data_IF_149929309568
#
_entry.id   IF_149929309568
#
_cell.length_a   1.000
_cell.length_b   1.000
_cell.length_c   1.000
_cell.angle_alpha   90.00
_cell.angle_beta   90.00
_cell.angle_gamma   90.00
#
_symmetry.space_group_name_H-M   'P 1'
#
loop_
_entity.id
_entity.type
_entity.pdbx_description
1 polymer ?
#
# COMPACT_ATOMS: atom_id res chain seq x y z
N UNK A 1 -0.89 29.20 -28.92
CA UNK A 1 -0.03 30.57 -28.28
C UNK A 1 0.86 28.86 -27.40
N UNK A 2 2.08 29.26 -27.82
CA UNK A 2 2.92 28.36 -27.43
C UNK A 2 3.88 28.83 -26.66
N UNK A 3 4.11 28.43 -25.22
CA UNK A 3 5.44 28.52 -24.43
C UNK A 3 5.72 27.50 -23.85
N UNK A 4 6.90 28.04 -23.36
CA UNK A 4 8.12 27.04 -24.22
C UNK A 4 8.39 26.15 -22.39
N UNK A 5 9.34 25.71 -22.66
CA UNK A 5 9.53 24.38 -21.08
C UNK A 5 11.29 24.71 -21.00
N UNK A 6 11.20 25.37 -19.96
CA UNK A 6 12.66 25.91 -19.55
C UNK A 6 13.18 25.18 -18.45
N UNK A 7 13.70 23.84 -18.45
CA UNK A 7 14.58 23.42 -17.01
C UNK A 7 15.15 24.18 -15.92
N UNK A 8 15.43 24.66 -14.56
CA UNK A 8 16.32 24.55 -13.81
C UNK A 8 16.22 24.00 -12.91
N UNK A 9 17.10 23.14 -12.89
CA UNK A 9 18.09 22.64 -11.64
C UNK A 9 17.63 23.24 -10.19
N UNK A 10 17.00 22.93 -9.28
CA UNK A 10 17.18 23.52 -7.74
C UNK A 10 17.08 22.90 -6.61
N UNK A 11 17.77 22.36 -6.21
CA UNK A 11 17.83 21.28 -4.94
C UNK A 11 17.35 22.13 -3.92
N UNK A 12 16.42 21.76 -3.26
CA UNK A 12 16.08 22.27 -2.10
C UNK A 12 15.52 21.55 -1.08
N UNK A 13 16.38 21.83 -0.40
CA UNK A 13 16.24 20.71 1.35
C UNK A 13 14.64 21.06 1.89
N UNK A 14 13.98 20.50 2.08
CA UNK A 14 12.47 20.90 2.83
C UNK A 14 12.65 20.79 4.18
N UNK A 15 12.36 22.06 4.13
CA UNK A 15 11.98 22.95 5.48
C UNK A 15 11.10 22.41 5.88
N UNK A 16 11.10 21.16 6.80
CA UNK A 16 10.07 20.76 7.80
C UNK A 16 9.90 21.39 8.67
N UNK A 17 10.22 22.57 9.23
CA UNK A 17 9.83 23.65 9.80
C UNK A 17 8.77 24.31 10.40
N UNK A 18 7.82 24.79 9.02
CA UNK A 18 6.67 25.49 8.84
C UNK A 18 5.49 24.76 9.11
N UNK A 19 5.14 23.57 9.14
CA UNK A 19 3.86 23.46 9.34
C UNK A 19 3.35 22.28 10.34
N UNK A 20 4.03 22.65 11.55
CA UNK A 20 3.66 22.58 12.99
C UNK A 20 2.65 23.75 13.33
N UNK A 21 2.08 24.62 12.27
CA UNK A 21 0.94 25.51 13.63
C UNK A 21 -0.18 25.67 12.82
N UNK A 22 -0.74 24.29 11.50
CA UNK A 22 -1.60 23.87 11.48
C UNK A 22 -2.32 22.51 11.57
N UNK A 23 -2.26 22.22 13.45
CA UNK A 23 -2.77 21.53 14.19
C UNK A 23 -3.92 22.04 14.39
N UNK A 24 -4.80 22.88 13.45
CA UNK A 24 -6.27 22.64 13.99
C UNK A 24 -6.60 20.82 13.95
N UNK A 25 -7.28 20.79 14.81
CA UNK A 25 -7.16 19.20 15.62
C UNK A 25 -7.35 18.76 14.81
N UNK A 26 -6.61 17.75 13.80
CA UNK A 26 -7.29 16.62 12.66
C UNK A 26 -8.27 15.72 13.66
N UNK A 27 -9.70 15.72 12.60
CA UNK A 27 -10.57 14.62 13.61
C UNK A 27 -10.27 13.21 13.60
N UNK A 28 -10.08 12.15 14.83
CA UNK A 28 -10.47 11.02 14.75
C UNK A 28 -10.91 10.22 14.02
N UNK A 29 -11.85 10.73 12.86
CA UNK A 29 -12.14 9.90 11.96
C UNK A 29 -11.54 9.98 10.50
N UNK A 30 -10.25 11.48 10.48
CA UNK A 30 -9.89 11.72 9.68
C UNK A 30 -8.33 10.72 9.88
N UNK A 31 -8.49 10.50 11.27
CA UNK A 31 -6.95 9.98 11.45
C UNK A 31 -6.86 8.33 11.03
N UNK A 32 -8.56 7.81 11.82
CA UNK A 32 -9.00 6.91 10.93
C UNK A 32 -8.69 6.40 9.29
N UNK A 33 -9.05 7.35 9.11
CA UNK A 33 -9.44 7.16 7.12
C UNK A 33 -7.86 6.78 6.86
N UNK A 34 -6.85 7.66 7.40
CA UNK A 34 -5.13 7.89 7.14
C UNK A 34 -4.86 6.45 7.69
N UNK A 35 -5.09 5.96 8.86
CA UNK A 35 -4.51 4.39 8.83
C UNK A 35 -5.09 3.26 7.87
N UNK A 36 -6.34 3.36 7.36
CA UNK A 36 -6.77 2.92 6.12
C UNK A 36 -6.54 3.08 4.72
N UNK A 37 -5.81 4.21 4.38
CA UNK A 37 -5.08 4.82 3.48
C UNK A 37 -3.56 4.26 3.59
N UNK A 38 -3.10 3.95 4.02
CA UNK A 38 -1.90 3.65 5.02
C UNK A 38 -1.70 2.66 4.56
N UNK A 39 -2.68 1.70 5.17
CA UNK A 39 -2.88 -0.12 5.22
C UNK A 39 -3.42 -0.33 3.70
N UNK A 40 -3.75 0.16 3.21
CA UNK A 40 -4.17 -0.12 1.65
C UNK A 40 -3.46 -0.07 1.17
N UNK A 41 -2.28 1.21 1.26
CA UNK A 41 -1.11 1.63 0.12
C UNK A 41 -0.30 0.73 -0.04
N UNK A 42 0.53 0.27 1.50
CA UNK A 42 1.61 -0.63 1.84
C UNK A 42 1.15 -1.91 1.63
N UNK A 43 -0.07 -2.34 1.31
CA UNK A 43 -0.94 -3.99 0.83
C UNK A 43 -0.62 -3.28 -0.79
N UNK A 44 -0.97 -2.91 -1.08
CA UNK A 44 -1.00 -2.82 -2.39
C UNK A 44 -0.07 -2.79 -3.19
N UNK A 45 1.19 -1.79 -2.83
CA UNK A 45 2.59 -1.87 -2.95
C UNK A 45 3.51 -3.29 -2.88
N UNK A 46 3.22 -4.11 -1.79
CA UNK A 46 3.69 -5.08 -1.30
C UNK A 46 3.50 -6.07 -2.09
N UNK A 47 1.99 -6.49 -2.75
CA UNK A 47 1.38 -7.07 -3.90
C UNK A 47 1.94 -6.59 -5.28
N UNK A 48 1.87 -5.97 -5.64
CA UNK A 48 2.71 -5.43 -6.20
C UNK A 48 4.16 -5.90 -6.98
N UNK A 49 5.02 -5.80 -5.98
CA UNK A 49 6.42 -6.35 -5.83
C UNK A 49 6.49 -7.66 -5.74
N UNK A 50 5.84 -8.26 -5.03
CA UNK A 50 5.65 -9.47 -5.21
C UNK A 50 5.10 -10.21 -6.21
N UNK A 51 4.34 -9.45 -7.40
CA UNK A 51 3.87 -9.96 -8.76
C UNK A 51 4.94 -9.92 -9.45
N UNK A 52 6.17 -9.06 -9.45
CA UNK A 52 6.77 -9.31 -10.02
C UNK A 52 8.13 -10.44 -9.94
N UNK A 53 8.49 -10.69 -8.81
CA UNK A 53 9.86 -11.43 -8.40
C UNK A 53 8.78 -12.77 -9.36
N UNK A 54 7.54 -13.48 -8.72
CA UNK A 54 6.65 -14.47 -9.39
C UNK A 54 6.24 -14.47 -10.41
N UNK A 55 6.18 -14.53 -11.91
CA UNK A 55 5.77 -14.46 -13.08
C UNK A 55 4.54 -15.63 -12.40
N UNK A 56 4.65 -16.29 -11.36
CA UNK A 56 3.25 -17.22 -10.92
C UNK A 56 2.30 -16.29 -10.90
N UNK A 57 1.89 -15.06 -10.67
CA UNK A 57 0.89 -13.83 -10.63
C UNK A 57 0.49 -14.12 -11.88
N UNK A 58 0.42 -14.35 -12.99
CA UNK A 58 -0.18 -14.40 -14.61
C UNK A 58 -1.54 -15.59 -14.42
N UNK A 59 -2.36 -15.71 -13.95
CA UNK A 59 -3.18 -16.79 -13.93
C UNK A 59 -3.15 -16.67 -15.48
N UNK A 60 -3.11 -17.61 -16.26
CA UNK A 60 -3.58 -17.68 -17.80
C UNK A 60 -5.27 -18.23 -17.83
N UNK A 61 -5.37 -17.03 -18.26
CA UNK A 61 -7.34 -16.27 -18.36
C UNK A 61 -7.31 -16.29 -19.61
N UNK A 62 -8.08 -17.90 -20.42
CA UNK A 62 -8.22 -17.95 -21.56
C UNK A 62 -9.60 -16.96 -22.12
N UNK A 63 -10.51 -16.39 -21.64
CA UNK A 63 -11.49 -15.71 -21.88
C UNK A 63 -11.31 -14.23 -21.21
N UNK A 64 -10.62 -13.59 -20.54
CA UNK A 64 -10.40 -12.31 -20.23
C UNK A 64 -9.54 -11.69 -20.08
N UNK A 65 -9.25 -10.24 -20.74
CA UNK A 65 -7.92 -10.00 -20.58
C UNK A 65 -7.79 -9.26 -18.86
N UNK A 66 -7.11 -8.46 -18.31
CA UNK A 66 -6.66 -7.50 -17.13
C UNK A 66 -7.51 -7.03 -17.06
N UNK A 67 -7.58 -5.61 -18.29
CA UNK A 67 -8.42 -4.37 -18.53
C UNK A 67 -9.76 -5.14 -18.15
N UNK A 68 -10.34 -5.97 -19.25
CA UNK A 68 -11.87 -6.29 -18.98
C UNK A 68 -12.23 -6.62 -17.62
N UNK A 69 -11.12 -7.49 -17.03
CA UNK A 69 -11.53 -7.88 -15.24
C UNK A 69 -11.32 -6.61 -14.47
N UNK A 70 -10.70 -5.13 -15.03
CA UNK A 70 -10.60 -4.56 -14.01
C UNK A 70 -12.00 -3.54 -14.48
N UNK A 71 -12.50 -3.47 -15.42
CA UNK A 71 -14.33 -2.98 -15.91
C UNK A 71 -14.41 -3.82 -15.14
N UNK A 72 -14.54 -4.99 -15.13
CA UNK A 72 -15.79 -5.76 -14.67
C UNK A 72 -16.11 -5.56 -13.11
N UNK A 73 -15.24 -5.33 -12.29
CA UNK A 73 -14.32 -5.41 -10.74
C UNK A 73 -15.06 -3.82 -10.44
N UNK A 74 -14.54 -2.91 -11.23
CA UNK A 74 -15.01 -1.57 -11.09
C UNK A 74 -16.26 -0.82 -11.68
N UNK A 75 -16.82 -1.68 -12.29
CA UNK A 75 -18.13 -1.15 -12.96
C UNK A 75 -18.96 0.28 -12.62
N UNK A 76 -19.22 -0.65 -10.94
CA UNK A 76 -19.96 0.64 -10.16
C UNK A 76 -19.19 2.29 -10.23
N UNK A 77 -18.09 2.04 -9.68
CA UNK A 77 -17.12 3.03 -9.34
C UNK A 77 -16.94 4.48 -10.62
N UNK A 78 -16.66 3.23 -11.80
CA UNK A 78 -17.14 4.05 -13.11
C UNK A 78 -18.22 4.77 -13.14
N UNK A 79 -19.43 4.13 -13.12
CA UNK A 79 -20.73 4.92 -13.19
C UNK A 79 -21.11 5.88 -12.16
N UNK A 80 -20.62 5.92 -11.06
CA UNK A 80 -20.76 6.45 -10.15
C UNK A 80 -19.81 7.89 -10.52
N UNK A 81 -18.78 7.68 -11.40
CA UNK A 81 -17.66 8.67 -11.57
C UNK A 81 -17.35 9.25 -10.12
N UNK A 82 -16.71 8.12 -9.34
CA UNK A 82 -16.12 8.91 -7.72
C UNK A 82 -14.92 7.65 -7.73
N UNK A 83 -14.02 8.51 -7.76
CA UNK A 83 -13.44 9.59 -7.68
C UNK A 83 -13.25 9.70 -9.34
N UNK A 84 -13.34 10.85 -9.86
CA UNK A 84 -13.65 11.08 -11.20
C UNK A 84 -12.14 10.75 -12.12
N UNK A 85 -12.40 10.17 -13.50
CA UNK A 85 -11.86 9.65 -14.35
C UNK A 85 -10.59 7.93 -13.74
N UNK A 86 -11.69 7.05 -12.97
CA UNK A 86 -10.81 5.72 -12.71
C UNK A 86 -11.02 5.64 -14.01
N UNK A 87 -9.64 4.78 -14.82
CA UNK A 87 -9.13 3.88 -15.44
C UNK A 87 -8.16 2.95 -15.76
N UNK A 88 -8.46 1.76 -16.64
CA UNK A 88 -7.05 0.73 -16.14
C UNK A 88 -5.95 1.77 -16.42
N UNK A 89 -5.54 2.40 -17.22
CA UNK A 89 -4.63 3.03 -17.83
C UNK A 89 -4.11 3.43 -16.26
N UNK A 90 -4.29 4.69 -15.87
CA UNK A 90 -4.28 5.05 -14.47
C UNK A 90 -3.85 4.01 -13.28
N UNK A 91 -4.76 3.01 -13.05
CA UNK A 91 -4.28 2.26 -12.26
C UNK A 91 -2.82 1.39 -12.79
N UNK A 92 -2.63 1.01 -13.68
CA UNK A 92 -1.35 0.46 -14.45
C UNK A 92 0.03 1.68 -14.05
N UNK A 93 -0.54 2.90 -13.95
CA UNK A 93 0.68 4.00 -13.97
C UNK A 93 1.30 3.76 -12.58
N UNK A 94 0.00 4.12 -11.58
CA UNK A 94 0.16 4.01 -10.35
C UNK A 94 1.00 2.93 -9.94
N UNK A 95 0.55 2.07 -10.40
CA UNK A 95 1.67 0.46 -9.76
C UNK A 95 3.02 0.40 -10.31
N UNK A 96 3.22 1.26 -11.54
CA UNK A 96 4.70 0.68 -12.37
C UNK A 96 5.35 0.91 -11.18
N UNK A 97 5.63 2.08 -10.61
CA UNK A 97 6.95 1.99 -9.69
C UNK A 97 6.81 1.35 -8.43
N UNK A 98 6.03 0.54 -8.19
CA UNK A 98 5.83 -0.65 -7.20
C UNK A 98 6.23 -2.01 -8.03
N UNK A 99 6.30 -1.64 -9.16
CA UNK A 99 6.29 -2.76 -9.68
C UNK A 99 8.27 -3.22 -10.36
N UNK A 100 8.62 -1.79 -10.22
CA UNK A 100 10.28 -1.50 -10.51
C UNK A 100 10.66 -1.54 -9.52
N UNK A 101 10.12 -0.79 -8.53
CA UNK A 101 11.63 -0.71 -7.21
C UNK A 101 11.19 -1.90 -6.56
N UNK A 102 12.30 -2.23 -6.01
CA UNK A 102 12.35 -3.48 -4.78
C UNK A 102 12.45 -3.31 -3.52
N UNK A 103 11.18 -3.93 -3.38
CA UNK A 103 10.13 -3.44 -2.48
C UNK A 103 10.85 -2.13 -1.17
N UNK A 104 9.73 -1.12 -1.69
CA UNK A 104 9.30 -0.27 -0.50
C UNK A 104 10.36 0.36 0.02
N UNK A 105 10.17 1.68 -0.72
CA UNK A 105 10.95 2.79 0.30
C UNK A 105 10.22 3.65 1.53
N UNK A 106 8.68 3.02 1.02
CA UNK A 106 7.90 4.58 1.91
C UNK A 106 7.20 3.23 3.25
N UNK A 107 7.26 3.65 4.21
CA UNK A 107 6.94 2.64 5.15
C UNK A 107 5.64 2.63 5.57
N UNK A 108 4.62 2.41 5.10
CA UNK A 108 3.52 2.81 5.04
C UNK A 108 3.09 2.33 6.56
N UNK A 109 3.41 1.17 6.90
CA UNK A 109 3.02 -0.35 7.92
C UNK A 109 3.47 0.90 9.42
N UNK A 110 4.53 1.24 9.05
CA UNK A 110 5.06 2.09 10.18
C UNK A 110 4.62 3.52 10.62
N UNK A 111 3.72 4.20 9.77
CA UNK A 111 2.99 5.38 9.46
C UNK A 111 1.60 4.94 10.28
N UNK A 112 0.88 3.78 9.99
CA UNK A 112 -0.02 3.58 10.97
C UNK A 112 0.34 3.20 11.93
N UNK A 113 1.57 2.89 13.20
CA UNK A 113 1.46 2.46 13.94
C UNK A 113 1.62 4.07 14.88
N UNK A 114 2.48 4.97 13.83
CA UNK A 114 2.15 6.46 14.53
C UNK A 114 1.05 7.28 14.31
N UNK A 115 -0.15 6.98 13.56
CA UNK A 115 -1.27 7.46 13.27
C UNK A 115 -2.24 7.05 14.46
N UNK A 116 -2.18 5.45 14.53
CA UNK A 116 -3.11 4.82 15.69
C UNK A 116 -2.59 5.19 17.19
N UNK A 117 -1.35 5.66 17.51
CA UNK A 117 -0.70 6.06 18.62
C UNK A 117 -1.48 7.57 18.97
N UNK A 118 -1.66 8.16 17.86
CA UNK A 118 -2.29 9.70 18.10
C UNK A 118 -3.52 9.54 18.15
N UNK A 119 -4.45 8.86 17.09
CA UNK A 119 -5.60 8.25 17.00
C UNK A 119 -6.20 7.82 18.85
N UNK A 120 -5.68 7.06 19.18
CA UNK A 120 -5.66 6.47 20.85
C UNK A 120 -6.14 7.24 21.45
N UNK A 121 -5.24 8.49 21.58
CA UNK A 121 -5.06 9.46 22.75
C UNK A 121 -6.66 10.43 22.48
N UNK A 122 -7.13 10.18 20.90
CA UNK A 122 -8.47 11.36 20.66
C UNK A 122 -9.59 10.70 21.24
N UNK A 123 -9.45 9.22 21.23
CA UNK A 123 -11.04 8.85 21.37
C UNK A 123 -11.41 8.62 22.50
N UNK A 124 -12.67 8.86 23.46
CA UNK A 124 -13.25 8.67 24.06
C UNK A 124 -13.04 7.18 24.04
N UNK A 125 -13.45 6.48 25.10
CA UNK A 125 -13.51 4.92 25.78
C UNK A 125 -14.82 4.24 25.05
N UNK A 126 -14.78 4.27 24.13
CA UNK A 126 -15.44 3.32 23.10
C UNK A 126 -14.50 2.26 22.61
N UNK A 127 -15.05 1.17 22.66
CA UNK A 127 -14.05 -0.31 23.29
C UNK A 127 -14.76 -0.52 21.59
N UNK A 128 -15.65 -0.31 21.20
CA UNK A 128 -15.64 -0.73 19.64
C UNK A 128 -14.44 -0.15 19.08
N UNK A 129 -14.44 1.16 18.81
CA UNK A 129 -13.49 1.98 18.08
C UNK A 129 -11.98 1.63 18.78
N UNK A 130 -12.08 1.41 19.84
CA UNK A 130 -10.31 0.66 20.37
C UNK A 130 -10.29 -0.40 19.92
N UNK A 131 -11.41 -1.46 19.52
CA UNK A 131 -10.71 -3.05 19.27
C UNK A 131 -10.29 -2.75 17.50
N UNK A 132 -11.46 -1.88 17.08
CA UNK A 132 -11.22 -1.59 15.68
C UNK A 132 -9.56 -1.34 15.30
N UNK A 133 -9.09 -0.16 16.36
CA UNK A 133 -7.50 0.72 16.02
C UNK A 133 -7.08 -0.74 16.12
N UNK A 134 -6.83 -1.74 17.08
CA UNK A 134 -6.06 -2.69 17.60
C UNK A 134 -6.04 -3.77 16.53
N UNK A 135 -7.11 -4.03 15.79
CA UNK A 135 -6.89 -4.95 14.97
C UNK A 135 -6.14 -4.26 13.78
N UNK A 136 -6.32 -3.28 13.34
CA UNK A 136 -5.42 -2.05 12.30
C UNK A 136 -4.13 -2.38 12.73
N UNK A 137 -3.46 -2.16 13.67
CA UNK A 137 -2.04 -2.03 14.54
C UNK A 137 -1.84 -3.55 14.24
N UNK A 138 -2.80 -4.78 14.25
CA UNK A 138 -2.00 -5.52 14.33
C UNK A 138 -1.99 -6.15 12.89
N UNK A 139 -2.56 -5.84 12.11
CA UNK A 139 -2.51 -6.09 10.23
C UNK A 139 -1.15 -5.02 10.22
N UNK A 140 -0.99 -4.00 10.45
CA UNK A 140 0.03 -3.16 10.60
C UNK A 140 1.11 -4.03 10.62
N UNK A 141 1.73 -4.33 11.79
CA UNK A 141 2.46 -5.04 12.49
C UNK A 141 2.83 -6.62 11.75
N UNK A 142 2.01 -7.45 11.58
CA UNK A 142 2.36 -8.41 10.60
C UNK A 142 2.94 -8.18 9.36
N UNK A 143 2.05 -7.32 9.11
CA UNK A 143 2.50 -6.80 7.10
C UNK A 143 4.39 -6.16 7.35
N UNK A 144 4.62 -5.63 8.55
CA UNK A 144 5.57 -5.10 8.61
C UNK A 144 6.59 -5.75 8.67
N UNK A 145 6.16 -6.77 9.41
CA UNK A 145 7.24 -8.23 9.65
C UNK A 145 7.67 -8.89 8.28
N UNK A 146 6.31 -9.08 7.85
CA UNK A 146 6.62 -9.52 6.35
C UNK A 146 7.46 -9.02 5.26
N UNK A 147 6.98 -7.47 4.88
CA UNK A 147 8.40 -6.93 4.50
C UNK A 147 9.61 -7.28 4.75
N UNK A 148 9.97 -6.96 5.65
CA UNK A 148 11.07 -7.11 6.52
C UNK A 148 11.82 -8.59 5.87
N UNK A 149 10.76 -9.81 6.70
CA UNK A 149 11.63 -10.61 6.03
C UNK A 149 11.96 -10.94 4.27
N UNK A 150 10.69 -10.86 3.75
CA UNK A 150 11.01 -10.32 1.98
C UNK A 150 12.49 -9.78 1.91
N UNK A 151 12.44 -8.47 2.32
CA UNK A 151 13.80 -7.62 2.24
C UNK A 151 15.00 -8.12 2.49
N UNK A 152 15.21 -9.08 3.89
CA UNK A 152 16.30 -9.78 3.96
C UNK A 152 16.78 -11.11 3.41
N UNK A 153 15.55 -11.59 3.03
CA UNK A 153 15.55 -12.60 2.47
C UNK A 153 16.16 -12.02 0.60
N UNK A 154 16.33 -11.31 0.19
CA UNK A 154 16.62 -10.57 -0.99
C UNK A 154 18.01 -10.15 -0.68
N UNK A 155 18.26 -9.56 0.51
CA UNK A 155 19.05 -9.26 0.99
C UNK A 155 20.65 -9.91 1.00
N UNK A 156 19.99 -10.94 1.29
CA UNK A 156 21.42 -11.81 1.36
C UNK A 156 21.27 -13.30 0.77
N UNK A 157 22.03 -13.75 -0.39
CA UNK A 157 22.71 -14.67 -0.86
C UNK A 157 21.91 -16.14 -0.53
N UNK A 158 20.96 -15.84 0.30
CA UNK A 158 20.67 -17.28 1.51
C UNK A 158 20.06 -18.19 1.33
N UNK A 159 20.64 -19.20 2.18
CA UNK A 159 19.82 -20.47 2.20
C UNK A 159 18.33 -19.99 2.49
N UNK A 160 17.79 -19.22 2.38
CA UNK A 160 16.05 -18.97 2.76
C UNK A 160 15.74 -18.62 1.43
N UNK A 161 14.52 -19.72 1.07
CA UNK A 161 13.86 -19.50 -0.01
C UNK A 161 12.28 -19.00 0.38
N UNK A 162 11.98 -17.78 0.19
CA UNK A 162 10.33 -17.55 0.51
C UNK A 162 9.98 -17.46 -0.72
N UNK A 163 8.55 -18.10 -0.71
CA UNK A 163 7.41 -18.33 -1.59
C UNK A 163 6.18 -17.64 -1.07
N UNK A 164 5.15 -17.59 -1.86
CA UNK A 164 3.71 -17.36 -1.47
C UNK A 164 2.86 -18.63 -1.64
N UNK A 165 2.10 -18.59 -0.54
CA UNK A 165 0.80 -19.73 -0.90
C UNK A 165 -0.32 -19.29 -0.74
N UNK A 166 -1.43 -19.11 -1.56
CA UNK A 166 -2.39 -18.85 -1.48
C UNK A 166 -3.69 -19.93 -0.78
N UNK A 167 -3.32 -20.81 -0.33
CA UNK A 167 -4.35 -21.95 0.48
C UNK A 167 -5.37 -21.79 1.42
N UNK A 168 -5.51 -20.36 1.42
CA UNK A 168 -6.70 -20.52 2.74
C UNK A 168 -7.52 -20.03 1.25
N UNK A 169 -7.56 -18.69 0.78
CA UNK A 169 -7.90 -17.94 -0.30
C UNK A 169 -7.00 -17.37 -1.47
N UNK A 170 -7.65 -17.35 -2.95
CA UNK A 170 -7.02 -16.54 -3.74
C UNK A 170 -6.20 -15.43 -3.69
N UNK A 171 -6.58 -14.45 -2.98
CA UNK A 171 -6.37 -12.86 -1.99
C UNK A 171 -5.92 -12.87 -1.55
N UNK A 172 -5.34 -14.00 -0.23
CA UNK A 172 -4.83 -13.45 0.96
C UNK A 172 -3.68 -14.48 0.65
N UNK A 173 -2.56 -13.69 0.62
CA UNK A 173 -1.10 -14.57 0.60
C UNK A 173 -0.71 -14.76 1.41
N UNK A 174 0.03 -16.18 1.69
CA UNK A 174 0.82 -16.46 3.15
C UNK A 174 2.06 -16.92 2.72
N UNK A 175 2.98 -15.91 3.57
CA UNK A 175 4.51 -15.87 2.99
C UNK A 175 5.21 -17.07 3.73
N UNK A 176 5.39 -18.49 3.08
CA UNK A 176 5.92 -19.60 3.42
C UNK A 176 8.13 -19.20 3.35
N UNK A 177 8.43 -18.80 4.31
CA UNK A 177 9.91 -18.90 4.46
C UNK A 177 10.55 -20.58 4.95
N UNK A 178 11.10 -20.88 3.69
CA UNK A 178 11.98 -22.17 3.98
C UNK A 178 13.60 -22.15 3.22
N UNK A 179 14.26 -23.07 4.70
CA UNK A 179 15.73 -23.24 4.11
C UNK A 179 15.90 -23.85 3.18
N UNK A 180 16.64 -23.48 2.02
CA UNK A 180 17.39 -24.02 0.64
C UNK A 180 18.15 -24.94 1.21
#
# INVERSE_FOLDING_TARGET
>A
MVISFSQKKGKKERDFSKEAARDAQISSSILLLQCYICLSEGLAMMLAALSNEHKAFQPPNAFNTEEERFIQHFELLQRAHVPSHISYYLFKEWIAPARNAGVMKDNYFRDVQRISTLLRSRIPEDTEKLTEIRQIEQVAEHNRIAVNVINQARSYGSSLRVSFEFSQHPFFAVAVVKRS
#
